data_IF_803152686929
#
_entry.id   IF_803152686929
#
_cell.length_a   1.000
_cell.length_b   1.000
_cell.length_c   1.000
_cell.angle_alpha   90.00
_cell.angle_beta   90.00
_cell.angle_gamma   90.00
#
_symmetry.space_group_name_H-M   'P 1'
#
loop_
_entity.id
_entity.type
_entity.pdbx_description
1 polymer ?
#
# COMPACT_ATOMS: atom_id res chain seq x y z
N UNK A 1 46.21 44.15 19.45
CA UNK A 1 45.93 44.15 18.09
C UNK A 1 46.45 42.84 17.51
N UNK A 2 45.84 41.84 16.96
CA UNK A 2 46.27 40.95 16.40
C UNK A 2 44.84 40.05 15.44
N UNK A 3 44.50 40.83 14.56
CA UNK A 3 43.33 40.27 13.89
C UNK A 3 43.72 39.03 12.64
N UNK A 4 43.84 38.11 13.00
CA UNK A 4 44.06 36.85 11.52
C UNK A 4 43.15 37.15 11.03
N UNK A 5 43.83 37.79 9.58
CA UNK A 5 42.88 37.50 7.96
C UNK A 5 42.88 35.97 8.31
N UNK A 6 41.47 35.92 7.72
CA UNK A 6 40.49 34.68 7.45
C UNK A 6 41.04 34.82 5.69
N UNK A 7 42.44 33.95 5.49
CA UNK A 7 42.56 33.95 3.88
C UNK A 7 41.17 33.24 3.43
N UNK A 8 40.76 33.68 2.71
CA UNK A 8 39.88 32.85 1.89
C UNK A 8 40.78 32.17 0.58
N UNK A 9 40.49 30.91 0.35
CA UNK A 9 41.37 30.88 -0.40
C UNK A 9 41.14 31.37 -1.94
N UNK A 10 41.43 32.17 -2.42
CA UNK A 10 41.36 32.85 -3.66
C UNK A 10 42.06 31.99 -4.59
N UNK A 11 40.97 30.90 -5.11
CA UNK A 11 41.46 30.37 -6.45
C UNK A 11 41.98 31.21 -7.73
N UNK A 12 42.20 31.69 -7.64
CA UNK A 12 42.40 32.97 -8.87
C UNK A 12 43.47 32.61 -9.48
N UNK A 13 43.46 31.67 -11.01
CA UNK A 13 44.47 31.21 -12.02
C UNK A 13 45.20 29.88 -11.21
N UNK A 14 44.86 29.21 -11.66
CA UNK A 14 45.31 27.51 -11.25
C UNK A 14 46.15 26.96 -12.90
N UNK A 15 47.08 27.35 -13.31
CA UNK A 15 47.16 27.51 -14.52
C UNK A 15 47.51 26.39 -15.25
N UNK A 16 47.80 25.14 -14.09
CA UNK A 16 47.19 23.29 -14.25
C UNK A 16 46.22 23.16 -14.97
N UNK A 17 44.91 23.55 -14.79
CA UNK A 17 43.85 22.91 -15.38
C UNK A 17 43.54 23.37 -16.43
N UNK A 18 42.85 22.73 -17.25
CA UNK A 18 42.18 23.18 -18.57
C UNK A 18 41.20 24.05 -18.20
N UNK A 19 40.36 25.22 -19.57
CA UNK A 19 40.01 26.25 -18.91
C UNK A 19 38.37 25.74 -18.50
N UNK A 20 38.27 24.68 -19.29
CA UNK A 20 37.07 24.25 -18.88
C UNK A 20 37.17 23.19 -17.70
N UNK A 21 37.93 22.79 -16.70
CA UNK A 21 38.51 22.12 -15.85
C UNK A 21 38.34 22.98 -14.62
N UNK A 22 38.60 24.38 -14.56
CA UNK A 22 38.62 26.24 -13.89
C UNK A 22 37.08 25.97 -13.74
N UNK A 23 36.40 26.04 -14.46
CA UNK A 23 34.71 26.61 -14.79
C UNK A 23 33.81 25.58 -14.05
N UNK A 24 34.18 24.53 -13.99
CA UNK A 24 33.44 23.39 -13.70
C UNK A 24 33.75 23.21 -12.38
N UNK A 25 35.29 23.48 -11.89
CA UNK A 25 35.65 23.62 -10.41
C UNK A 25 34.61 24.85 -9.53
N UNK A 26 34.81 25.79 -10.19
CA UNK A 26 34.15 27.31 -9.34
C UNK A 26 32.91 26.63 -9.01
N UNK A 27 32.04 26.70 -9.78
CA UNK A 27 30.50 26.29 -9.96
C UNK A 27 30.48 24.86 -8.52
N UNK A 28 31.27 23.85 -8.49
CA UNK A 28 31.68 22.83 -7.98
C UNK A 28 31.67 23.09 -6.47
N UNK A 29 32.59 24.27 -6.49
CA UNK A 29 32.79 24.69 -5.43
C UNK A 29 31.63 25.25 -4.61
N UNK A 30 31.15 26.61 -5.06
CA UNK A 30 30.41 26.84 -4.76
C UNK A 30 28.55 25.72 -4.43
N UNK A 31 28.32 24.73 -5.47
CA UNK A 31 27.63 24.20 -4.59
C UNK A 31 27.75 23.19 -3.32
N UNK A 32 28.96 23.11 -3.20
CA UNK A 32 29.80 22.61 -1.83
C UNK A 32 29.23 23.39 -0.85
N UNK A 33 29.58 24.88 -0.78
CA UNK A 33 29.39 25.22 0.24
C UNK A 33 27.47 25.30 0.59
N UNK A 34 26.77 25.34 -0.36
CA UNK A 34 25.22 24.82 -0.39
C UNK A 34 25.11 23.26 0.23
N UNK A 35 25.78 22.63 -0.01
CA UNK A 35 25.94 21.38 0.62
C UNK A 35 26.32 20.29 -0.19
N UNK A 36 26.21 18.60 0.56
CA UNK A 36 26.41 18.08 0.27
C UNK A 36 25.27 17.47 -0.70
N UNK A 37 24.35 17.34 -0.85
CA UNK A 37 23.57 17.45 -1.97
C UNK A 37 23.45 18.48 -3.40
N UNK A 38 23.98 19.45 -2.90
CA UNK A 38 23.76 20.45 -4.25
C UNK A 38 25.06 20.29 -4.62
N UNK A 39 26.29 19.69 -4.18
CA UNK A 39 27.53 19.29 -4.91
C UNK A 39 27.07 17.92 -5.68
N UNK A 40 26.68 17.11 -5.55
CA UNK A 40 26.01 15.87 -5.88
C UNK A 40 25.57 16.06 -7.24
N UNK A 41 24.35 17.16 -7.01
CA UNK A 41 23.54 17.10 -8.25
C UNK A 41 24.33 18.08 -9.07
N UNK A 42 25.08 18.82 -8.82
CA UNK A 42 26.11 19.80 -10.05
C UNK A 42 27.32 19.14 -10.63
N UNK A 43 27.96 17.82 -9.75
CA UNK A 43 28.70 16.96 -10.22
C UNK A 43 27.57 16.02 -11.50
N UNK A 44 26.16 15.26 -10.88
CA UNK A 44 25.54 15.04 -12.00
C UNK A 44 25.29 15.17 -13.10
N UNK A 45 24.68 16.38 -13.40
CA UNK A 45 24.49 17.02 -14.33
C UNK A 45 25.58 17.56 -15.26
N UNK A 46 26.68 17.43 -14.98
CA UNK A 46 28.36 17.34 -15.64
C UNK A 46 28.69 16.32 -16.16
N UNK A 47 28.67 15.06 -15.52
CA UNK A 47 28.93 13.79 -15.68
C UNK A 47 27.52 13.72 -16.94
N UNK A 48 25.89 13.93 -17.01
CA UNK A 48 25.24 13.36 -17.48
C UNK A 48 25.40 14.39 -19.16
N UNK A 49 26.17 15.82 -19.51
CA UNK A 49 26.67 16.63 -20.12
C UNK A 49 27.27 15.74 -20.86
N UNK A 50 28.46 15.05 -20.22
CA UNK A 50 29.53 14.91 -21.24
C UNK A 50 29.19 13.26 -21.48
N UNK A 51 28.49 12.82 -20.97
CA UNK A 51 27.74 11.75 -21.30
C UNK A 51 26.65 12.01 -22.98
N UNK A 52 26.17 12.79 -23.26
CA UNK A 52 25.25 13.34 -24.23
C UNK A 52 26.27 13.52 -25.07
N UNK A 53 27.37 14.31 -25.09
CA UNK A 53 28.68 15.31 -25.97
C UNK A 53 29.01 13.79 -26.15
N UNK A 54 29.66 12.82 -25.67
CA UNK A 54 29.98 11.44 -25.89
C UNK A 54 29.62 11.21 -26.96
N UNK A 55 28.11 10.89 -26.65
CA UNK A 55 26.96 9.69 -27.59
C UNK A 55 26.95 10.92 -28.88
N UNK A 56 26.87 12.08 -29.11
CA UNK A 56 27.08 12.74 -30.37
C UNK A 56 28.06 12.75 -30.94
N UNK A 57 29.27 12.85 -30.27
CA UNK A 57 30.31 12.22 -30.73
C UNK A 57 30.39 11.03 -31.51
N UNK A 58 30.17 9.88 -30.74
CA UNK A 58 29.95 8.53 -31.67
C UNK A 58 28.76 8.44 -32.54
N UNK A 59 28.04 9.58 -32.94
CA UNK A 59 26.78 9.37 -34.09
C UNK A 59 27.72 10.80 -35.40
N UNK A 60 28.04 11.44 -34.77
CA UNK A 60 28.50 12.48 -35.74
C UNK A 60 29.76 12.30 -35.59
N UNK A 61 30.70 11.99 -35.40
CA UNK A 61 32.16 11.97 -34.90
C UNK A 61 32.62 13.58 -33.93
N UNK A 62 33.99 13.78 -33.98
CA UNK A 62 34.56 14.69 -33.39
C UNK A 62 34.44 15.69 -33.83
N UNK A 63 34.38 16.91 -33.17
CA UNK A 63 33.86 18.17 -33.65
C UNK A 63 35.65 18.97 -34.81
N UNK A 64 34.94 19.55 -35.35
CA UNK A 64 35.84 20.21 -36.14
C UNK A 64 36.83 18.98 -37.15
N UNK A 65 35.74 17.92 -37.26
CA UNK A 65 36.85 16.94 -38.76
C UNK A 65 35.61 16.77 -39.50
N UNK A 66 36.43 16.68 -40.65
CA UNK A 66 35.79 16.64 -41.83
C UNK A 66 35.36 14.85 -41.86
N UNK A 67 34.23 14.71 -42.21
CA UNK A 67 33.71 13.21 -42.82
C UNK A 67 32.90 13.04 -43.98
N UNK A 68 33.28 12.85 -44.67
CA UNK A 68 32.53 12.61 -46.15
C UNK A 68 31.34 11.77 -45.90
N UNK A 69 31.45 10.52 -44.96
CA UNK A 69 30.56 9.58 -44.91
C UNK A 69 29.10 9.58 -43.71
N UNK A 70 29.60 10.95 -43.29
CA UNK A 70 28.45 11.68 -42.00
C UNK A 70 27.19 11.01 -42.38
N UNK A 71 26.44 10.43 -41.42
CA UNK A 71 24.78 9.97 -41.54
C UNK A 71 23.73 11.69 -41.13
N UNK A 72 24.30 12.27 -40.10
CA UNK A 72 23.80 13.38 -39.19
C UNK A 72 25.00 14.57 -38.86
N UNK A 73 24.72 15.42 -38.10
CA UNK A 73 25.16 16.98 -38.04
C UNK A 73 25.09 17.15 -36.96
N UNK A 74 25.68 18.35 -35.95
CA UNK A 74 25.46 18.67 -34.73
C UNK A 74 24.78 20.24 -35.23
N UNK A 75 23.64 20.28 -34.90
CA UNK A 75 22.62 20.98 -34.62
C UNK A 75 22.50 22.27 -33.84
N UNK A 76 24.00 22.72 -32.89
CA UNK A 76 23.77 23.27 -31.61
C UNK A 76 23.37 22.81 -30.14
N UNK A 77 22.00 23.25 -29.68
CA UNK A 77 22.03 22.89 -28.27
C UNK A 77 20.64 23.44 -28.38
N UNK A 78 19.62 22.93 -27.53
CA UNK A 78 17.88 23.24 -27.05
C UNK A 78 17.78 23.22 -25.76
N UNK A 79 17.08 24.01 -24.94
CA UNK A 79 16.68 23.72 -23.71
C UNK A 79 15.77 22.82 -23.15
N UNK A 80 16.48 21.71 -22.56
CA UNK A 80 16.05 20.46 -22.02
C UNK A 80 15.77 20.25 -20.99
N UNK A 81 14.89 19.74 -20.46
CA UNK A 81 14.88 19.17 -18.69
C UNK A 81 15.03 17.64 -18.62
N UNK A 82 15.23 17.23 -17.15
CA UNK A 82 15.88 16.33 -16.82
C UNK A 82 14.69 15.72 -14.96
N UNK A 83 14.67 14.81 -15.05
CA UNK A 83 13.98 14.16 -13.82
C UNK A 83 14.95 14.00 -12.73
N UNK A 84 15.30 14.43 -11.65
CA UNK A 84 16.17 14.67 -10.93
C UNK A 84 15.54 14.88 -8.77
N UNK A 85 15.63 14.17 -8.30
CA UNK A 85 14.93 14.18 -7.22
C UNK A 85 13.68 14.66 -7.03
N UNK A 86 13.38 14.00 -7.74
CA UNK A 86 11.67 14.72 -7.47
C UNK A 86 10.84 15.16 -7.97
N UNK A 87 11.67 16.17 -8.86
CA UNK A 87 11.30 17.55 -9.77
C UNK A 87 11.97 17.37 -11.32
N UNK A 88 11.89 18.66 -12.00
CA UNK A 88 12.27 18.58 -13.12
C UNK A 88 13.29 19.48 -13.28
N UNK A 89 14.32 19.69 -13.60
CA UNK A 89 15.93 20.46 -13.83
C UNK A 89 16.20 20.60 -15.06
N UNK A 90 16.39 22.00 -15.46
CA UNK A 90 16.44 22.46 -16.82
C UNK A 90 18.21 22.47 -17.09
N UNK A 91 18.28 21.79 -18.52
CA UNK A 91 19.76 21.21 -19.17
C UNK A 91 19.41 22.04 -20.30
N UNK A 92 21.03 21.77 -20.98
CA UNK A 92 21.65 22.34 -22.60
C UNK A 92 21.29 21.44 -22.58
N UNK A 93 20.37 20.60 -23.67
CA UNK A 93 20.57 19.30 -24.19
C UNK A 93 21.43 19.71 -26.30
N UNK A 94 21.87 18.94 -25.96
CA UNK A 94 22.72 19.37 -27.53
C UNK A 94 22.03 18.48 -28.72
N UNK A 95 22.05 19.12 -29.89
CA UNK A 95 21.15 18.57 -30.72
C UNK A 95 21.64 17.60 -32.35
N UNK A 96 21.11 16.67 -32.43
CA UNK A 96 21.58 15.93 -34.12
C UNK A 96 21.03 16.22 -34.79
N UNK A 97 20.59 16.54 -36.10
CA UNK A 97 20.10 15.86 -37.04
C UNK A 97 20.54 15.04 -38.19
N UNK A 98 19.79 14.36 -39.16
CA UNK A 98 20.15 13.27 -40.02
C UNK A 98 20.32 14.54 -41.12
N UNK A 99 21.39 13.94 -42.42
CA UNK A 99 21.15 15.01 -43.57
C UNK A 99 19.77 14.62 -43.99
N UNK A 100 18.97 14.49 -43.77
CA UNK A 100 17.77 14.54 -44.54
C UNK A 100 16.22 15.31 -43.36
N UNK A 101 17.09 16.02 -42.28
CA UNK A 101 16.81 16.98 -41.71
C UNK A 101 15.82 16.46 -40.72
N UNK A 102 15.74 15.09 -40.09
CA UNK A 102 15.21 14.25 -38.90
C UNK A 102 16.11 14.70 -37.49
N UNK A 103 15.66 15.02 -36.42
CA UNK A 103 15.91 14.75 -35.24
C UNK A 103 16.67 13.30 -34.39
N UNK A 104 17.59 13.04 -34.33
CA UNK A 104 18.30 12.37 -33.33
C UNK A 104 18.06 12.15 -31.96
N UNK A 105 17.54 11.20 -31.36
CA UNK A 105 17.03 10.89 -30.04
C UNK A 105 18.50 10.37 -29.45
N UNK A 106 18.59 11.00 -28.15
CA UNK A 106 19.78 10.64 -27.53
C UNK A 106 19.10 9.72 -26.55
N UNK A 107 19.82 8.26 -26.54
CA UNK A 107 19.53 7.61 -25.46
C UNK A 107 19.71 8.24 -24.39
N UNK A 108 20.85 8.99 -23.87
CA UNK A 108 21.52 9.43 -22.71
C UNK A 108 20.41 10.09 -22.31
N UNK A 109 19.92 11.19 -23.03
CA UNK A 109 18.66 12.33 -22.79
C UNK A 109 17.78 11.45 -22.03
N UNK A 110 17.30 10.41 -22.99
CA UNK A 110 15.92 10.05 -22.98
C UNK A 110 15.76 9.00 -20.95
N UNK A 111 17.07 8.54 -21.02
CA UNK A 111 17.03 7.51 -19.63
C UNK A 111 16.70 8.53 -18.38
N UNK A 112 16.80 10.28 -19.07
CA UNK A 112 16.62 10.82 -17.71
C UNK A 112 15.40 11.64 -18.05
N UNK A 113 14.80 11.39 -19.08
CA UNK A 113 13.33 11.97 -18.81
C UNK A 113 12.47 11.22 -18.32
N UNK A 114 12.49 10.11 -17.43
CA UNK A 114 11.38 8.70 -17.05
C UNK A 114 10.60 9.49 -16.13
N UNK A 115 9.34 9.64 -16.09
CA UNK A 115 8.77 10.46 -15.04
C UNK A 115 8.14 9.60 -13.83
N UNK A 116 8.95 8.34 -14.21
CA UNK A 116 8.26 7.15 -13.02
C UNK A 116 8.60 7.12 -11.38
N UNK A 117 9.83 8.10 -11.52
CA UNK A 117 10.53 8.55 -9.88
C UNK A 117 9.84 9.64 -9.66
N UNK A 118 9.51 10.81 -10.32
CA UNK A 118 8.55 11.72 -9.76
C UNK A 118 6.95 11.58 -9.12
N UNK A 119 6.56 10.76 -10.11
CA UNK A 119 5.06 9.32 -9.77
C UNK A 119 5.19 9.01 -8.51
N UNK A 120 6.19 8.15 -8.77
CA UNK A 120 6.56 7.46 -6.97
C UNK A 120 7.37 8.57 -6.11
N UNK A 121 7.80 9.19 -6.09
CA UNK A 121 7.84 10.05 -4.93
C UNK A 121 7.20 11.43 -4.44
N UNK A 122 5.99 11.72 -5.57
CA UNK A 122 4.36 12.09 -5.29
C UNK A 122 4.08 11.27 -4.73
N UNK A 123 3.77 10.09 -4.90
CA UNK A 123 3.10 8.96 -4.67
C UNK A 123 3.36 9.00 -2.66
N UNK A 124 4.61 8.51 -2.54
CA UNK A 124 5.17 8.33 -0.89
C UNK A 124 5.17 9.17 0.02
N UNK A 125 5.59 10.67 -0.61
CA UNK A 125 5.77 11.68 -0.22
C UNK A 125 4.30 12.21 0.65
N UNK A 126 2.88 12.00 -0.17
CA UNK A 126 1.50 12.38 -0.29
C UNK A 126 0.74 11.38 0.61
N UNK A 127 1.24 10.01 0.53
CA UNK A 127 1.08 8.90 1.47
C UNK A 127 1.42 9.16 3.01
N UNK A 128 2.76 9.92 2.99
CA UNK A 128 3.57 10.53 4.46
C UNK A 128 2.70 11.62 4.76
N UNK A 129 2.17 11.98 4.36
CA UNK A 129 1.09 13.08 4.54
C UNK A 129 1.79 14.46 4.36
N UNK A 130 2.11 14.66 3.19
CA UNK A 130 3.35 15.76 2.71
C UNK A 130 1.56 16.25 1.80
N UNK A 131 1.44 17.21 2.11
CA UNK A 131 0.16 18.09 1.18
C UNK A 131 0.78 18.53 -0.38
N UNK A 132 0.22 18.65 -1.28
CA UNK A 132 0.69 19.19 -2.58
C UNK A 132 0.97 20.67 -2.46
N UNK A 133 0.26 21.48 -1.63
CA UNK A 133 0.60 22.87 -0.71
C UNK A 133 2.39 22.87 -0.51
N UNK A 134 2.47 21.72 0.59
CA UNK A 134 3.81 21.77 1.37
C UNK A 134 4.60 20.89 0.35
N UNK A 135 4.46 20.58 -0.79
CA UNK A 135 5.30 19.38 -1.30
C UNK A 135 6.43 19.84 -1.52
N UNK A 136 7.52 21.01 -1.79
CA UNK A 136 8.26 21.53 -1.76
C UNK A 136 9.25 20.80 -0.56
N UNK A 137 8.46 21.27 0.52
CA UNK A 137 9.64 20.85 1.69
C UNK A 137 9.92 19.58 1.68
N UNK A 138 9.23 18.86 1.39
CA UNK A 138 9.78 16.94 1.00
C UNK A 138 10.56 17.33 -0.14
N UNK A 139 11.17 18.21 -0.80
CA UNK A 139 12.39 17.93 -2.03
C UNK A 139 13.35 18.08 -0.95
N UNK A 140 14.32 17.43 -2.06
CA UNK A 140 16.15 17.56 -1.81
C UNK A 140 16.51 18.49 -2.39
N UNK A 141 17.07 19.66 -1.18
CA UNK A 141 17.74 20.97 -1.71
C UNK A 141 18.89 20.73 -2.51
N UNK A 142 18.83 20.99 -4.12
CA UNK A 142 19.42 20.91 -5.49
C UNK A 142 20.43 21.85 -5.48
N UNK A 143 20.65 23.17 -4.54
CA UNK A 143 21.02 24.10 -4.49
C UNK A 143 20.23 25.81 -4.81
N UNK A 144 20.62 26.22 -4.93
CA UNK A 144 19.83 28.08 -4.85
C UNK A 144 19.81 28.11 -6.63
N UNK A 145 20.70 28.30 -7.10
CA UNK A 145 21.00 28.19 -8.42
C UNK A 145 20.25 27.54 -9.74
N UNK A 146 19.58 26.62 -9.01
CA UNK A 146 18.57 25.52 -9.90
C UNK A 146 17.16 25.73 -9.95
N UNK A 147 16.10 26.16 -11.16
CA UNK A 147 15.13 26.26 -10.59
C UNK A 147 14.33 25.11 -11.04
N UNK A 148 13.27 25.28 -9.50
CA UNK A 148 12.60 23.42 -9.86
C UNK A 148 11.56 23.38 -10.32
N UNK A 149 11.22 22.96 -11.51
CA UNK A 149 9.94 22.97 -12.19
C UNK A 149 9.46 21.32 -11.84
N UNK A 150 8.18 21.68 -12.44
CA UNK A 150 7.15 20.68 -12.24
C UNK A 150 6.75 20.12 -10.87
N UNK A 151 7.17 20.66 -10.09
CA UNK A 151 6.69 20.85 -8.03
C UNK A 151 5.62 21.64 -7.86
N UNK A 152 4.67 21.85 -9.09
CA UNK A 152 3.44 22.57 -8.48
C UNK A 152 2.56 21.98 -8.47
N UNK A 153 1.46 22.46 -7.23
CA UNK A 153 0.27 21.57 -6.87
C UNK A 153 -0.45 20.42 -7.72
N UNK A 154 -0.55 21.52 -9.08
CA UNK A 154 -1.20 20.16 -10.24
C UNK A 154 -0.65 19.83 -10.88
N UNK A 155 0.63 19.69 -11.06
CA UNK A 155 1.62 18.86 -11.06
C UNK A 155 1.60 17.28 -10.39
N UNK A 156 2.32 17.59 -9.33
CA UNK A 156 2.30 16.57 -8.33
C UNK A 156 0.95 16.13 -8.05
N UNK A 157 -0.50 16.66 -8.38
CA UNK A 157 -1.63 16.01 -8.05
C UNK A 157 -2.01 15.32 -9.36
N UNK A 158 -1.98 15.73 -10.65
CA UNK A 158 -1.69 14.32 -11.82
C UNK A 158 -1.08 13.46 -11.57
N UNK A 159 0.68 13.62 -11.07
CA UNK A 159 1.19 11.90 -10.96
C UNK A 159 0.85 11.31 -9.71
N UNK A 160 0.30 11.95 -8.71
CA UNK A 160 -0.49 11.31 -7.51
C UNK A 160 -1.69 10.48 -7.97
N UNK A 161 -2.54 10.89 -8.73
CA UNK A 161 -3.94 10.25 -9.54
C UNK A 161 -3.25 9.32 -10.72
N UNK A 162 -2.46 9.53 -11.38
CA UNK A 162 -1.79 8.21 -12.48
C UNK A 162 -1.81 7.51 -11.08
N UNK A 163 -0.64 7.41 -10.24
CA UNK A 163 0.04 6.59 -9.73
C UNK A 163 -1.02 5.60 -8.41
N UNK A 164 -1.78 6.10 -8.50
CA UNK A 164 -2.99 5.52 -7.59
C UNK A 164 -3.96 4.62 -8.30
N UNK A 165 -4.23 5.27 -9.26
CA UNK A 165 -5.14 4.79 -10.44
C UNK A 165 -4.56 3.70 -11.21
N UNK A 166 -3.25 3.33 -11.21
CA UNK A 166 -2.41 2.25 -11.51
C UNK A 166 -2.26 1.10 -10.41
N UNK A 167 -2.30 2.06 -9.33
CA UNK A 167 -1.65 1.12 -8.37
C UNK A 167 -3.26 0.11 -7.57
N UNK A 168 -4.83 1.18 -8.16
CA UNK A 168 -5.59 0.50 -8.21
C UNK A 168 -6.25 -0.76 -8.76
N UNK A 169 -5.71 0.04 -10.27
CA UNK A 169 -6.28 -1.15 -11.38
C UNK A 169 -5.46 -2.33 -11.12
N UNK A 170 -4.14 -2.50 -11.27
CA UNK A 170 -3.28 -3.59 -10.32
C UNK A 170 -3.41 -4.43 -9.23
N UNK A 171 -4.45 -3.93 -8.34
CA UNK A 171 -4.82 -4.69 -7.24
C UNK A 171 -6.07 -5.21 -7.91
N UNK A 172 -6.90 -4.35 -8.17
CA UNK A 172 -8.56 -4.64 -8.60
C UNK A 172 -7.83 -6.37 -9.85
N UNK A 173 -7.23 -6.60 -10.79
CA UNK A 173 -6.45 -7.16 -11.16
C UNK A 173 -6.02 -8.47 -11.02
N UNK A 174 -5.23 -8.33 -9.70
CA UNK A 174 -4.49 -9.57 -9.25
C UNK A 174 -5.12 -10.47 -9.20
N UNK A 175 -4.06 -11.39 -10.19
CA UNK A 175 -4.57 -13.19 -9.77
C UNK A 175 -4.00 -13.60 -8.77
N UNK A 176 -5.48 -14.32 -8.22
CA UNK A 176 -5.52 -15.02 -6.98
C UNK A 176 -5.03 -16.61 -7.28
N UNK A 177 -4.86 -17.03 -8.17
CA UNK A 177 -5.25 -18.59 -8.48
C UNK A 177 -3.41 -19.19 -8.40
N UNK A 178 -2.61 -18.48 -7.86
CA UNK A 178 -1.24 -19.09 -7.71
C UNK A 178 -0.97 -19.24 -6.11
N UNK A 179 -2.00 -18.44 -5.47
CA UNK A 179 -1.22 -18.74 -4.02
C UNK A 179 -3.19 -19.85 -3.46
N UNK A 180 -2.14 -20.67 -2.21
CA UNK A 180 -3.56 -21.27 -1.70
C UNK A 180 -3.85 -19.93 -0.13
N UNK A 181 -4.97 -19.35 0.15
CA UNK A 181 -5.21 -18.62 0.94
C UNK A 181 -6.29 -19.78 2.05
N UNK A 182 -5.47 -19.79 2.74
CA UNK A 182 -6.62 -20.28 4.10
C UNK A 182 -7.69 -19.89 5.05
N UNK A 183 -7.32 -18.11 5.00
CA UNK A 183 -8.50 -17.03 5.67
C UNK A 183 -8.49 -16.26 4.82
N UNK A 184 -9.73 -15.42 5.24
CA UNK A 184 -10.09 -14.58 4.38
C UNK A 184 -10.63 -13.52 5.48
N UNK A 185 -10.42 -12.10 5.83
CA UNK A 185 -10.61 -11.16 6.52
C UNK A 185 -11.50 -10.52 5.76
N UNK A 186 -12.99 -9.66 6.20
CA UNK A 186 -13.90 -9.15 5.30
C UNK A 186 -13.94 -7.82 6.48
N UNK A 187 -13.64 -6.60 6.04
CA UNK A 187 -14.47 -5.50 7.05
C UNK A 187 -14.49 -4.49 5.88
N UNK A 188 -15.44 -3.66 6.65
CA UNK A 188 -16.03 -1.91 6.02
C UNK A 188 -14.45 -0.99 6.85
N UNK A 189 -14.37 -0.22 6.00
CA UNK A 189 -13.83 1.16 6.32
C UNK A 189 -14.64 2.34 5.78
N UNK A 190 -15.08 3.52 6.76
CA UNK A 190 -15.82 4.59 6.54
C UNK A 190 -14.74 5.23 5.94
N UNK A 191 -14.88 6.12 4.72
CA UNK A 191 -13.93 7.02 4.23
C UNK A 191 -14.93 8.13 4.05
N UNK A 192 -15.06 9.00 4.13
CA UNK A 192 -15.87 10.29 4.31
C UNK A 192 -17.07 9.95 4.29
N UNK A 193 -18.22 10.15 3.40
CA UNK A 193 -19.39 9.57 3.22
C UNK A 193 -19.36 8.30 2.56
N UNK A 194 -18.38 7.41 2.42
CA UNK A 194 -18.64 6.06 1.38
C UNK A 194 -18.16 5.04 2.78
N UNK A 195 -18.76 3.50 2.85
CA UNK A 195 -18.38 2.39 3.25
C UNK A 195 -17.77 2.32 2.03
N UNK A 196 -16.41 1.05 1.97
CA UNK A 196 -15.26 0.32 1.55
C UNK A 196 -15.21 -0.87 2.14
N UNK A 197 -16.19 -1.94 1.99
CA UNK A 197 -15.69 -3.01 2.05
C UNK A 197 -14.05 -3.73 1.70
N UNK A 198 -13.23 -4.01 2.13
CA UNK A 198 -12.13 -4.62 1.79
C UNK A 198 -11.69 -6.47 2.11
N UNK A 199 -10.68 -6.62 1.54
CA UNK A 199 -10.66 -8.08 1.52
C UNK A 199 -8.80 -8.45 1.48
N UNK A 200 -8.65 -8.73 3.37
CA UNK A 200 -7.20 -9.62 3.12
C UNK A 200 -7.03 -10.82 3.25
N UNK A 201 -6.33 -11.64 2.46
CA UNK A 201 -5.98 -13.19 2.34
C UNK A 201 -5.08 -13.17 3.29
N UNK A 202 -5.03 -14.02 3.83
CA UNK A 202 -3.76 -15.31 4.45
C UNK A 202 -3.62 -16.23 3.95
N UNK A 203 -2.00 -16.74 3.42
CA UNK A 203 -2.09 -17.38 2.69
C UNK A 203 -1.55 -18.85 3.56
N UNK A 204 -1.67 -19.91 2.77
CA UNK A 204 -1.18 -21.16 4.14
C UNK A 204 0.61 -21.34 4.54
N UNK A 205 1.37 -20.36 4.17
CA UNK A 205 2.43 -19.50 4.60
C UNK A 205 2.41 -18.73 5.56
N UNK A 206 0.89 -18.12 5.97
CA UNK A 206 0.91 -17.04 6.65
C UNK A 206 1.25 -15.68 6.60
N UNK A 207 1.26 -15.16 5.21
CA UNK A 207 1.69 -13.73 4.80
C UNK A 207 0.13 -13.36 4.37
N UNK A 208 0.15 -12.34 4.56
CA UNK A 208 -0.95 -11.24 4.26
C UNK A 208 -0.99 -10.20 3.48
N UNK A 209 -1.51 -10.53 2.37
CA UNK A 209 -2.44 -10.07 1.21
C UNK A 209 -3.83 -8.96 1.15
N UNK A 210 -3.69 -7.96 0.29
CA UNK A 210 -5.00 -7.10 0.27
C UNK A 210 -5.21 -7.81 -0.77
N UNK A 211 -6.73 -8.24 -1.17
CA UNK A 211 -7.23 -9.54 -2.20
C UNK A 211 -7.33 -8.00 -3.04
N UNK A 212 -8.46 -7.43 -2.58
CA UNK A 212 -9.52 -6.06 -2.97
C UNK A 212 -10.17 -5.63 -2.30
N UNK A 213 -10.89 -4.17 -2.62
CA UNK A 213 -12.12 -3.25 -2.26
C UNK A 213 -13.37 -3.03 -3.41
N UNK A 214 -14.05 -2.85 -2.41
CA UNK A 214 -15.21 -2.61 -3.50
C UNK A 214 -16.13 -1.31 -2.42
N UNK A 215 -16.49 0.04 -3.47
CA UNK A 215 -17.45 0.37 -2.85
C UNK A 215 -18.87 0.88 -2.55
N UNK A 216 -19.54 1.34 -1.71
CA UNK A 216 -20.97 1.51 -1.57
C UNK A 216 -21.34 2.40 -0.94
N UNK A 217 -22.51 2.60 -0.88
CA UNK A 217 -23.41 3.59 0.02
C UNK A 217 -23.37 3.41 1.71
N UNK A 218 -23.11 1.88 1.70
CA UNK A 218 -23.63 1.04 3.01
C UNK A 218 -23.16 0.02 3.01
N UNK A 219 -22.62 -0.96 3.92
CA UNK A 219 -21.97 -1.88 3.46
C UNK A 219 -23.76 -3.01 3.37
N UNK A 220 -24.22 -3.10 2.05
CA UNK A 220 -25.13 -3.59 1.27
C UNK A 220 -24.99 -5.17 0.67
N UNK A 221 -25.60 -5.78 1.07
CA UNK A 221 -25.22 -7.44 1.27
C UNK A 221 -24.71 -7.36 -0.99
N UNK A 222 -25.19 -6.56 -1.59
CA UNK A 222 -25.00 -6.53 -2.72
C UNK A 222 -23.06 -6.14 -2.85
N UNK A 223 -23.01 -5.22 -2.29
CA UNK A 223 -21.14 -4.96 -2.07
C UNK A 223 -20.55 -6.24 -1.89
N UNK A 224 -20.99 -6.08 -0.83
CA UNK A 224 -20.07 -7.76 -0.50
C UNK A 224 -20.04 -9.06 -1.27
N UNK A 225 -21.26 -9.05 -1.95
CA UNK A 225 -21.31 -9.80 -2.71
C UNK A 225 -20.12 -9.86 -4.07
N UNK A 226 -20.50 -8.76 -4.73
CA UNK A 226 -19.39 -8.49 -5.77
C UNK A 226 -18.26 -8.38 -5.67
N UNK A 227 -17.53 -7.72 -4.63
CA UNK A 227 -16.47 -8.10 -3.85
C UNK A 227 -16.30 -9.72 -4.11
N UNK A 228 -16.86 -10.53 -2.92
CA UNK A 228 -16.70 -12.08 -3.08
C UNK A 228 -16.51 -12.91 -4.52
N UNK A 229 -17.68 -12.25 -5.79
CA UNK A 229 -17.97 -13.01 -6.54
C UNK A 229 -16.51 -12.18 -7.59
N UNK A 230 -16.02 -11.49 -7.54
CA UNK A 230 -14.70 -10.79 -7.94
C UNK A 230 -13.68 -11.61 -7.84
N UNK A 231 -13.37 -11.71 -6.36
CA UNK A 231 -11.90 -13.00 -6.06
C UNK A 231 -12.21 -13.74 -6.63
N UNK A 232 -13.47 -14.65 -6.42
CA UNK A 232 -13.68 -16.25 -7.20
C UNK A 232 -13.35 -16.24 -8.42
N UNK A 233 -13.46 -14.86 -9.59
CA UNK A 233 -13.38 -14.82 -10.63
C UNK A 233 -12.25 -14.61 -11.20
N UNK A 234 -11.05 -13.73 -9.85
CA UNK A 234 -9.84 -13.76 -10.03
C UNK A 234 -8.83 -14.69 -9.84
N UNK A 235 -9.85 -16.14 -8.98
CA UNK A 235 -9.08 -17.85 -9.14
C UNK A 235 -9.14 -17.85 -7.28
N UNK A 236 -9.43 -17.07 -6.48
CA UNK A 236 -9.77 -17.26 -5.27
C UNK A 236 -10.20 -18.87 -5.19
N UNK A 237 -9.20 -19.59 -4.76
CA UNK A 237 -9.58 -20.75 -4.51
C UNK A 237 -10.12 -21.65 -2.76
N UNK A 238 -11.13 -22.27 -2.65
CA UNK A 238 -11.99 -22.54 -1.84
C UNK A 238 -12.13 -24.16 -1.58
N UNK A 239 -11.94 -24.97 -2.63
CA UNK A 239 -12.26 -26.43 -2.47
C UNK A 239 -11.63 -26.99 -1.64
N UNK A 240 -10.53 -26.51 -0.41
CA UNK A 240 -9.89 -27.15 0.71
C UNK A 240 -10.72 -26.38 1.59
N UNK A 241 -11.69 -25.46 1.40
CA UNK A 241 -12.21 -24.76 2.75
C UNK A 241 -11.17 -23.81 2.85
N UNK A 242 -12.11 -22.47 3.65
CA UNK A 242 -11.54 -21.55 3.98
C UNK A 242 -12.39 -20.69 5.28
N UNK A 243 -11.42 -20.08 6.12
CA UNK A 243 -11.74 -19.37 7.21
C UNK A 243 -12.54 -18.20 6.85
N UNK A 244 -13.29 -17.44 7.06
CA UNK A 244 -13.88 -16.37 6.85
C UNK A 244 -13.98 -15.40 8.15
N UNK A 245 -12.84 -14.60 8.18
CA UNK A 245 -13.39 -13.69 9.36
C UNK A 245 -14.03 -12.20 9.39
N UNK A 246 -15.11 -12.35 9.96
CA UNK A 246 -15.78 -10.97 9.78
C UNK A 246 -16.31 -10.18 11.08
N UNK A 247 -16.27 -8.94 10.77
CA UNK A 247 -17.02 -8.31 12.19
C UNK A 247 -18.62 -8.27 12.84
N UNK A 248 -18.96 -8.77 12.05
CA UNK A 248 -20.03 -9.40 12.47
C UNK A 248 -21.48 -8.81 11.49
N UNK A 249 -21.31 -8.25 10.38
CA UNK A 249 -22.29 -7.80 9.65
C UNK A 249 -23.23 -8.41 9.27
N UNK A 250 -24.40 -8.50 9.22
CA UNK A 250 -25.34 -9.66 8.46
C UNK A 250 -25.00 -9.74 7.07
N UNK A 251 -24.92 -8.51 6.22
CA UNK A 251 -24.56 -8.31 4.71
C UNK A 251 -23.70 -8.88 4.58
N UNK A 252 -21.72 -9.27 4.97
CA UNK A 252 -20.98 -9.88 4.94
C UNK A 252 -21.43 -11.24 5.04
N UNK A 253 -22.15 -11.92 6.03
CA UNK A 253 -22.51 -12.77 6.58
C UNK A 253 -23.09 -13.91 5.74
N UNK A 254 -24.60 -13.28 5.06
CA UNK A 254 -25.10 -13.53 3.84
C UNK A 254 -24.29 -13.53 2.55
N UNK A 255 -23.73 -12.51 2.15
CA UNK A 255 -22.68 -12.65 1.03
C UNK A 255 -22.01 -13.71 0.84
N UNK A 256 -20.96 -14.21 2.08
CA UNK A 256 -20.29 -15.30 2.26
C UNK A 256 -20.41 -16.76 2.22
N UNK A 257 -21.78 -16.31 2.58
CA UNK A 257 -23.13 -18.52 2.30
C UNK A 257 -23.69 -18.28 0.95
N UNK A 258 -23.70 -16.49 0.36
CA UNK A 258 -24.21 -16.84 -1.03
C UNK A 258 -23.02 -17.28 -2.16
N UNK A 259 -22.10 -16.91 -1.98
CA UNK A 259 -20.77 -17.24 -2.80
C UNK A 259 -19.77 -18.29 -2.47
N UNK A 260 -19.67 -18.18 -1.40
CA UNK A 260 -19.00 -19.65 -0.42
C UNK A 260 -19.56 -20.50 -0.29
N UNK A 261 -20.38 -20.62 0.11
CA UNK A 261 -21.39 -21.87 0.46
C UNK A 261 -20.65 -22.74 1.76
N UNK A 262 -21.29 -23.92 1.46
CA UNK A 262 -20.39 -24.35 2.53
C UNK A 262 -19.07 -24.84 2.39
N UNK A 263 -18.43 -24.16 1.73
CA UNK A 263 -16.55 -24.04 1.74
C UNK A 263 -16.32 -23.10 2.79
N UNK A 264 -17.23 -22.39 3.31
CA UNK A 264 -16.88 -20.88 3.91
C UNK A 264 -16.98 -21.41 5.10
N UNK A 265 -15.81 -21.32 6.25
CA UNK A 265 -16.45 -21.75 7.20
C UNK A 265 -16.13 -20.22 8.42
N UNK A 266 -17.32 -19.64 8.64
CA UNK A 266 -17.44 -18.19 9.41
C UNK A 266 -16.86 -17.88 10.85
N UNK A 267 -15.75 -17.63 11.06
CA UNK A 267 -15.45 -16.73 12.40
C UNK A 267 -15.84 -15.25 12.84
N UNK A 268 -16.56 -15.26 13.60
CA UNK A 268 -17.41 -13.42 13.75
C UNK A 268 -16.02 -12.76 15.03
N UNK A 269 -15.42 -11.51 14.57
CA UNK A 269 -14.74 -10.96 15.56
C UNK A 269 -15.04 -11.11 16.53
N UNK A 270 -14.78 -11.39 17.74
CA UNK A 270 -14.87 -11.38 19.13
C UNK A 270 -14.78 -9.95 20.27
N UNK A 271 -14.18 -9.12 18.89
CA UNK A 271 -13.72 -7.71 19.39
C UNK A 271 -14.70 -6.96 19.27
N UNK A 272 -15.15 -7.09 18.05
CA UNK A 272 -16.44 -6.49 17.49
C UNK A 272 -18.20 -6.81 18.61
N UNK A 273 -18.07 -8.22 18.47
CA UNK A 273 -18.89 -8.80 19.18
C UNK A 273 -19.25 -7.95 20.79
N UNK A 274 -17.64 -8.57 21.35
CA UNK A 274 -17.73 -7.78 22.87
C UNK A 274 -18.10 -6.24 22.87
N UNK A 275 -18.01 -5.07 21.66
CA UNK A 275 -18.16 -3.74 21.71
C UNK A 275 -19.96 -3.76 21.34
N UNK A 276 -20.82 -4.55 20.29
CA UNK A 276 -22.11 -4.33 20.25
C UNK A 276 -22.49 -5.22 21.56
N UNK A 277 -22.51 -5.78 22.56
CA UNK A 277 -22.49 -6.95 23.21
C UNK A 277 -22.78 -5.45 24.18
N UNK A 278 -21.61 -4.68 24.70
CA UNK A 278 -21.54 -3.39 25.97
C UNK A 278 -22.24 -2.21 25.52
N UNK A 279 -22.39 -2.31 24.65
CA UNK A 279 -22.85 -0.92 24.43
C UNK A 279 -25.24 -0.61 24.32
N UNK A 280 -25.19 -2.38 24.67
CA UNK A 280 -26.72 -2.22 25.14
C UNK A 280 -26.66 -2.29 26.76
N UNK A 281 -25.40 -1.98 27.65
CA UNK A 281 -24.68 -1.78 29.09
C UNK A 281 -24.63 -0.74 29.39
N UNK A 282 -25.70 -0.14 30.61
CA UNK A 282 -24.92 0.45 31.50
C UNK A 282 -23.41 0.44 32.15
N UNK A 283 -22.67 1.84 32.37
CA UNK A 283 -21.42 1.79 32.61
C UNK A 283 -20.90 0.66 33.69
N UNK A 284 -21.90 0.85 34.44
CA UNK A 284 -21.20 -0.41 35.74
C UNK A 284 -21.17 -1.97 35.99
N UNK A 285 -22.26 -2.43 34.63
CA UNK A 285 -22.52 -3.47 34.21
C UNK A 285 -21.20 -3.80 33.05
N UNK A 286 -20.44 -2.93 32.67
CA UNK A 286 -19.65 -3.39 31.62
C UNK A 286 -18.50 -4.05 31.75
N UNK A 287 -18.27 -3.87 32.85
CA UNK A 287 -16.71 -4.07 33.76
C UNK A 287 -16.94 -5.69 34.04
N UNK A 288 -18.34 -5.76 34.33
CA UNK A 288 -18.29 -7.48 34.37
C UNK A 288 -18.60 -8.36 33.54
N UNK A 289 -19.74 -8.04 32.44
CA UNK A 289 -19.63 -8.64 31.22
C UNK A 289 -18.36 -8.59 30.51
N UNK A 290 -17.77 -7.76 30.30
CA UNK A 290 -16.56 -7.73 29.64
C UNK A 290 -15.67 -8.88 29.90
N UNK A 291 -15.15 -8.88 31.48
CA UNK A 291 -14.55 -9.99 32.13
C UNK A 291 -15.43 -10.86 31.76
N UNK A 292 -16.46 -11.77 31.78
CA UNK A 292 -17.10 -12.76 31.14
C UNK A 292 -17.01 -13.68 30.00
N UNK A 293 -17.55 -12.29 29.38
CA UNK A 293 -17.07 -12.68 27.54
C UNK A 293 -15.27 -13.30 27.19
N UNK A 294 -14.43 -12.58 27.91
CA UNK A 294 -13.28 -12.97 27.79
C UNK A 294 -12.94 -14.24 28.84
N UNK A 295 -13.42 -14.45 29.58
CA UNK A 295 -13.38 -15.86 30.32
C UNK A 295 -13.93 -17.03 29.32
N UNK A 296 -14.91 -16.41 29.12
CA UNK A 296 -15.59 -18.03 28.13
C UNK A 296 -14.55 -17.97 26.96
N UNK A 297 -14.06 -16.94 26.19
CA UNK A 297 -13.33 -17.26 25.10
C UNK A 297 -11.86 -17.78 25.38
N UNK A 298 -11.29 -17.32 26.18
CA UNK A 298 -9.98 -17.99 26.91
C UNK A 298 -10.16 -19.84 27.20
N UNK A 299 -11.21 -20.26 27.35
CA UNK A 299 -11.61 -21.63 27.68
C UNK A 299 -10.78 -21.96 26.28
N UNK A 300 -10.30 -23.23 26.92
CA UNK A 300 -9.54 -24.55 25.29
C UNK A 300 -10.85 -25.58 25.25
N UNK A 301 -11.83 -25.41 25.92
CA UNK A 301 -13.06 -26.40 24.92
C UNK A 301 -13.82 -25.46 25.03
N UNK A 302 -14.86 -26.26 23.69
CA UNK A 302 -15.35 -25.35 22.81
C UNK A 302 -17.22 -25.74 23.62
N UNK A 303 -17.58 -26.73 24.27
CA UNK A 303 -18.91 -26.61 25.21
C UNK A 303 -18.68 -25.97 26.10
N UNK A 304 -17.73 -25.93 27.31
CA UNK A 304 -17.28 -25.21 28.41
C UNK A 304 -17.80 -23.48 27.86
N UNK A 305 -17.45 -22.99 26.66
CA UNK A 305 -17.38 -21.76 25.66
C UNK A 305 -18.27 -21.40 26.14
N UNK A 306 -19.16 -22.28 24.85
CA UNK A 306 -20.63 -22.42 24.72
C UNK A 306 -21.57 -22.07 25.84
N UNK A 307 -21.61 -23.01 26.78
CA UNK A 307 -22.17 -23.03 27.82
C UNK A 307 -21.78 -21.71 28.83
N UNK A 308 -20.73 -21.66 29.27
CA UNK A 308 -20.39 -19.98 29.54
C UNK A 308 -21.53 -18.67 29.20
N UNK A 309 -21.25 -18.59 28.00
CA UNK A 309 -22.11 -17.52 26.74
C UNK A 309 -23.02 -18.15 27.28
N UNK A 310 -23.34 -19.04 26.83
CA UNK A 310 -25.70 -18.92 26.72
C UNK A 310 -25.85 -18.81 28.21
N UNK A 311 -25.14 -19.27 29.07
CA UNK A 311 -25.57 -18.64 30.29
C UNK A 311 -25.55 -17.47 31.19
N UNK A 312 -24.54 -16.47 31.18
CA UNK A 312 -24.14 -14.96 30.56
C UNK A 312 -25.63 -14.51 29.56
N UNK A 313 -25.62 -14.76 28.67
CA UNK A 313 -26.98 -14.62 27.91
C UNK A 313 -28.15 -14.67 28.69
N UNK A 314 -28.42 -15.72 29.17
CA UNK A 314 -29.55 -15.99 30.25
C UNK A 314 -29.82 -15.15 31.41
N UNK A 315 -28.29 -14.54 31.87
CA UNK A 315 -28.49 -13.58 33.09
C UNK A 315 -28.71 -12.39 32.60
N UNK A 316 -28.16 -11.95 31.85
CA UNK A 316 -28.63 -11.02 31.24
C UNK A 316 -30.04 -10.45 30.72
N UNK A 317 -30.78 -11.69 30.31
CA UNK A 317 -32.30 -11.19 30.29
C UNK A 317 -32.88 -10.21 30.52
N UNK A 318 -33.14 -10.57 31.99
CA UNK A 318 -34.33 -9.96 32.66
C UNK A 318 -33.73 -8.62 32.61
N UNK A 319 -32.68 -8.08 33.15
CA UNK A 319 -32.41 -6.74 33.29
C UNK A 319 -31.73 -5.77 32.11
N UNK A 320 -31.23 -6.75 30.88
CA UNK A 320 -30.55 -5.99 29.87
C UNK A 320 -30.63 -6.80 28.41
N UNK A 321 -32.20 -6.79 28.09
CA UNK A 321 -32.15 -8.31 26.95
C UNK A 321 -31.78 -7.94 26.04
N UNK A 322 -31.77 -6.38 25.64
CA UNK A 322 -30.59 -6.12 23.98
C UNK A 322 -29.30 -6.64 24.25
N UNK A 323 -28.79 -6.40 25.13
CA UNK A 323 -27.18 -7.05 25.31
C UNK A 323 -27.29 -8.63 25.41
N UNK A 324 -28.12 -9.45 25.91
CA UNK A 324 -28.50 -10.21 25.79
C UNK A 324 -28.95 -11.07 24.46
N UNK A 325 -29.61 -10.65 23.36
CA UNK A 325 -29.94 -10.50 22.70
C UNK A 325 -28.86 -10.36 21.30
N UNK A 326 -27.79 -9.38 21.51
CA UNK A 326 -26.84 -9.05 20.90
C UNK A 326 -25.74 -10.21 21.10
N UNK A 327 -25.48 -10.97 22.26
CA UNK A 327 -24.90 -11.68 22.08
C UNK A 327 -25.16 -13.42 21.76
N UNK A 328 -26.74 -13.37 21.78
CA UNK A 328 -26.81 -14.55 21.55
C UNK A 328 -27.21 -14.68 19.94
N UNK A 329 -26.92 -13.18 19.11
CA UNK A 329 -26.86 -13.47 18.12
C UNK A 329 -25.79 -13.88 17.07
N UNK A 330 -24.95 -15.09 16.64
CA UNK A 330 -24.10 -15.12 16.24
C UNK A 330 -22.82 -15.80 16.84
N UNK A 331 -23.65 -16.18 17.92
CA UNK A 331 -22.96 -16.65 19.67
C UNK A 331 -21.73 -18.23 18.82
N UNK A 332 -22.03 -18.88 18.35
CA UNK A 332 -21.22 -20.30 17.82
C UNK A 332 -20.57 -19.23 16.69
N UNK A 333 -20.29 -18.52 16.05
CA UNK A 333 -19.27 -17.52 14.91
C UNK A 333 -18.54 -17.40 15.44
N UNK A 334 -18.89 -16.87 17.02
CA UNK A 334 -17.48 -16.50 17.61
C UNK A 334 -17.01 -17.61 18.34
N UNK A 335 -16.82 -18.78 18.24
CA UNK A 335 -16.36 -19.57 19.01
C UNK A 335 -15.52 -21.03 17.97
N UNK A 336 -15.93 -20.35 16.63
CA UNK A 336 -15.34 -21.18 15.66
C UNK A 336 -13.99 -21.69 15.65
N UNK A 337 -12.91 -20.68 16.10
CA UNK A 337 -11.58 -21.03 15.95
C UNK A 337 -11.61 -21.85 17.58
N UNK A 338 -12.24 -22.46 18.31
CA UNK A 338 -12.17 -23.11 19.12
C UNK A 338 -12.81 -24.60 18.49
N UNK A 339 -14.01 -24.72 17.49
CA UNK A 339 -14.33 -25.18 17.66
C UNK A 339 -13.57 -26.34 16.16
N UNK A 340 -12.74 -25.47 15.92
CA UNK A 340 -11.68 -26.15 14.65
C UNK A 340 -10.33 -26.57 15.42
N UNK A 341 -10.24 -26.01 17.10
CA UNK A 341 -9.51 -26.68 17.83
C UNK A 341 -8.00 -26.23 17.44
N UNK A 342 -8.17 -24.71 16.99
CA UNK A 342 -6.85 -24.48 16.63
C UNK A 342 -6.18 -23.79 18.17
N UNK A 343 -4.43 -23.96 18.09
CA UNK A 343 -3.49 -23.54 18.79
C UNK A 343 -3.41 -22.36 19.19
N UNK A 344 -4.02 -21.72 20.63
CA UNK A 344 -3.62 -20.39 20.94
C UNK A 344 -3.12 -19.69 20.36
N UNK A 345 -2.21 -19.76 19.91
CA UNK A 345 -0.91 -18.62 18.75
C UNK A 345 -1.76 -18.55 17.18
N UNK A 346 -2.83 -19.06 17.36
CA UNK A 346 -3.71 -19.57 15.86
C UNK A 346 -4.86 -18.21 16.25
N UNK A 347 -5.44 -18.68 17.22
CA UNK A 347 -6.51 -18.66 17.38
C UNK A 347 -6.36 -16.83 18.42
N UNK A 348 -5.56 -16.21 18.78
CA UNK A 348 -5.57 -15.30 19.40
C UNK A 348 -4.88 -14.33 17.70
N UNK A 349 -5.12 -14.70 16.39
CA UNK A 349 -5.09 -13.53 15.26
C UNK A 349 -6.24 -14.03 14.45
N UNK A 350 -6.79 -14.80 14.91
CA UNK A 350 -7.80 -15.41 13.72
C UNK A 350 -9.38 -15.31 14.62
N UNK A 351 -9.51 -14.96 15.90
CA UNK A 351 -10.38 -14.38 16.94
C UNK A 351 -10.96 -12.89 16.11
N UNK A 352 -10.28 -12.12 15.99
CA UNK A 352 -10.63 -10.62 15.11
C UNK A 352 -10.17 -10.31 13.86
N UNK A 353 -11.04 -8.99 13.47
CA UNK A 353 -10.22 -8.80 12.25
C UNK A 353 -9.06 -7.32 12.33
N UNK A 354 -8.56 -7.40 13.75
CA UNK A 354 -7.19 -6.68 14.03
C UNK A 354 -6.15 -6.14 12.35
N UNK A 355 -5.75 -8.10 12.26
CA UNK A 355 -4.76 -7.76 10.49
C UNK A 355 -4.94 -6.77 10.04
N UNK A 356 -6.67 -6.35 9.37
CA UNK A 356 -7.04 -5.71 8.43
C UNK A 356 -7.42 -4.65 9.28
N UNK A 357 -8.10 -3.77 10.07
CA UNK A 357 -8.29 -2.67 10.84
C UNK A 357 -7.09 -2.48 10.66
N UNK A 358 -5.78 -2.70 11.11
CA UNK A 358 -4.35 -2.11 11.60
C UNK A 358 -3.76 -1.73 9.75
N UNK A 359 -4.38 -2.51 8.49
CA UNK A 359 -4.21 -1.43 7.66
C UNK A 359 -5.10 -0.34 7.46
N UNK A 360 -6.45 -0.55 7.76
CA UNK A 360 -7.42 1.00 7.96
C UNK A 360 -7.09 2.18 8.33
N UNK A 361 -5.60 1.99 9.86
CA UNK A 361 -5.44 2.99 10.05
C UNK A 361 -4.18 3.47 9.01
N UNK A 362 -3.81 3.10 8.26
CA UNK A 362 -2.62 3.59 7.21
C UNK A 362 -3.55 4.28 6.16
N UNK A 363 -4.88 3.49 5.62
CA UNK A 363 -5.68 4.72 4.77
C UNK A 363 -6.00 5.89 5.14
N UNK A 364 -6.27 5.41 6.70
CA UNK A 364 -6.69 7.00 7.67
C UNK A 364 -5.51 7.81 7.77
N UNK A 365 -4.62 7.69 8.03
CA UNK A 365 -3.12 8.33 7.96
C UNK A 365 -2.90 8.94 6.81
N UNK A 366 -2.76 8.45 5.83
CA UNK A 366 -2.49 8.81 4.55
C UNK A 366 -3.06 9.83 4.11
N UNK A 367 -4.97 9.64 4.35
CA UNK A 367 -5.80 10.47 3.81
C UNK A 367 -6.40 11.60 4.48
N UNK A 368 -5.53 12.05 5.98
CA UNK A 368 -5.88 12.55 6.70
C UNK A 368 -6.22 14.14 5.93
N UNK A 369 -4.87 14.11 5.48
CA UNK A 369 -5.15 15.86 4.83
C UNK A 369 -6.49 16.16 3.54
N UNK A 370 -6.89 14.62 2.91
CA UNK A 370 -8.17 15.47 2.46
C UNK A 370 -9.03 15.64 2.84
N UNK A 371 -9.50 16.96 2.25
CA UNK A 371 -10.73 17.94 3.52
C UNK A 371 -11.62 17.66 2.44
N UNK A 372 -11.74 17.37 1.44
CA UNK A 372 -12.78 17.44 0.03
C UNK A 372 -12.90 15.86 -1.04
N UNK A 373 -13.46 15.40 -0.30
CA UNK A 373 -13.79 14.48 -1.60
C UNK A 373 -14.63 14.68 -2.48
N UNK A 374 -14.58 14.15 -4.14
CA UNK A 374 -14.68 14.80 -4.68
C UNK A 374 -16.18 12.95 -6.02
N UNK A 375 -15.74 11.95 -5.30
CA UNK A 375 -16.72 10.86 -6.04
C UNK A 375 -16.34 9.69 -5.34
N UNK A 376 -16.89 8.59 -5.55
CA UNK A 376 -15.98 7.31 -4.69
C UNK A 376 -14.90 6.66 -5.59
N UNK A 377 -14.90 7.13 -7.04
CA UNK A 377 -13.40 7.23 -7.68
C UNK A 377 -12.33 7.71 -6.39
N UNK A 378 -11.98 8.90 -6.46
CA UNK A 378 -11.00 9.01 -5.24
C UNK A 378 -10.99 8.29 -4.27
N UNK A 379 -12.18 8.18 -3.27
CA UNK A 379 -11.78 7.02 -2.15
C UNK A 379 -11.26 5.69 -2.22
N UNK A 380 -11.77 5.15 -3.27
CA UNK A 380 -11.00 3.99 -3.96
C UNK A 380 -9.78 4.22 -4.01
N UNK A 381 -9.22 4.77 -5.59
CA UNK A 381 -7.92 5.08 -5.17
C UNK A 381 -6.88 5.70 -3.85
N UNK A 382 -7.47 6.18 -2.96
CA UNK A 382 -6.59 6.39 -1.55
C UNK A 382 -6.79 5.28 -0.59
N UNK A 383 -7.85 4.75 -0.33
CA UNK A 383 -8.14 3.46 0.22
C UNK A 383 -6.90 2.46 0.01
N UNK A 384 -7.26 2.05 -1.93
CA UNK A 384 -6.02 1.25 -2.51
C UNK A 384 -4.54 1.68 -2.25
N UNK A 385 -4.52 2.92 -2.56
CA UNK A 385 -2.76 3.00 -1.95
C UNK A 385 -2.40 2.68 -0.64
N UNK A 386 -3.66 3.57 0.39
CA UNK A 386 -3.26 3.64 1.76
C UNK A 386 -3.00 2.00 2.00
N UNK A 387 -3.66 1.25 1.31
CA UNK A 387 -3.68 -0.14 1.95
C UNK A 387 -2.41 -1.07 1.67
N UNK A 388 -2.15 -0.47 0.06
CA UNK A 388 -0.75 -1.66 -0.70
C UNK A 388 0.46 -0.85 0.45
N UNK A 389 0.47 0.05 0.87
CA UNK A 389 1.31 0.88 1.59
C UNK A 389 1.43 0.27 3.15
N UNK A 390 0.53 -0.32 3.52
CA UNK A 390 0.45 -1.05 4.52
C UNK A 390 0.86 -2.51 4.33
N UNK A 391 0.39 -3.09 3.09
CA UNK A 391 0.94 -4.59 2.38
C UNK A 391 2.11 -4.57 2.57
N UNK A 392 3.24 -3.45 2.57
CA UNK A 392 4.50 -3.79 2.63
C UNK A 392 5.01 -3.48 3.57
N UNK A 393 4.54 -3.80 5.20
CA UNK A 393 5.03 -3.45 6.43
C UNK A 393 4.20 -5.03 6.93
N UNK A 394 3.51 -5.75 6.28
CA UNK A 394 2.87 -6.59 6.20
C UNK A 394 4.22 -8.19 7.14
N UNK A 395 3.61 -8.50 9.06
CA UNK A 395 4.41 -9.46 8.83
C UNK A 395 4.13 -10.57 8.69
N UNK A 396 4.53 -12.01 8.40
CA UNK A 396 3.59 -13.38 8.99
C UNK A 396 2.87 -13.15 10.01
N UNK A 397 1.82 -13.67 9.88
CA UNK A 397 0.49 -14.13 11.25
C UNK A 397 1.51 -14.82 12.11
N UNK A 398 0.84 -14.53 13.75
CA UNK A 398 0.93 -15.28 15.10
C UNK A 398 0.91 -16.66 14.59
N UNK A 399 1.92 -17.59 14.81
CA UNK A 399 0.86 -18.86 14.98
C UNK A 399 1.23 -19.71 13.31
N UNK A 400 1.48 -18.65 12.59
CA UNK A 400 2.17 -19.25 11.05
C UNK A 400 2.51 -20.73 10.47
N UNK A 401 3.01 -21.49 11.26
CA UNK A 401 3.71 -22.90 11.85
C UNK A 401 3.10 -23.59 12.01
N UNK A 402 1.57 -23.47 12.44
CA UNK A 402 0.28 -24.12 13.06
C UNK A 402 -0.68 -24.18 11.80
N UNK A 403 -0.36 -23.70 10.92
CA UNK A 403 -1.76 -23.00 9.74
C UNK A 403 -1.56 -24.67 9.27
N UNK A 404 -1.01 -25.67 9.08
CA UNK A 404 -1.13 -26.88 8.73
C UNK A 404 -2.79 -27.44 9.19
N UNK A 405 -2.48 -26.87 10.69
CA UNK A 405 -3.97 -27.54 11.51
C UNK A 405 -5.05 -27.09 11.22
N UNK A 406 -5.17 -25.54 10.60
CA UNK A 406 -6.32 -25.11 9.67
C UNK A 406 -6.73 -25.53 8.50
N UNK A 407 -5.61 -26.03 8.08
CA UNK A 407 -5.98 -26.48 6.41
C UNK A 407 -6.54 -28.07 6.70
N UNK A 408 -6.02 -28.57 7.60
CA UNK A 408 -6.43 -29.87 7.62
C UNK A 408 -8.11 -29.86 8.09
N UNK A 409 -8.15 -28.50 9.23
CA UNK A 409 -9.37 -28.86 9.95
C UNK A 409 -10.35 -28.51 9.25
N UNK A 410 -10.65 -27.28 8.29
CA UNK A 410 -11.28 -26.58 6.99
C UNK A 410 -11.65 -27.56 5.70
N UNK A 411 -10.57 -28.12 5.42
CA UNK A 411 -10.51 -29.62 4.52
C UNK A 411 -12.18 -30.69 5.24
N UNK A 412 -11.63 -30.93 6.52
CA UNK A 412 -12.89 -31.86 6.89
C UNK A 412 -14.20 -31.31 7.03
N UNK A 413 -14.12 -29.89 7.68
CA UNK A 413 -15.63 -29.53 7.63
C UNK A 413 -15.88 -29.29 5.68
N UNK A 414 -15.16 -28.81 5.01
CA UNK A 414 -15.57 -28.62 3.39
C UNK A 414 -15.49 -29.90 2.99
N UNK A 415 -15.59 -31.00 3.46
CA UNK A 415 -15.89 -32.43 2.49
C UNK A 415 -16.26 -33.08 3.58
N UNK A 416 -18.02 -33.20 3.93
CA UNK A 416 -18.50 -33.75 4.55
C UNK A 416 -18.99 -35.45 4.78
N UNK A 417 -18.69 -35.93 3.30
CA UNK A 417 -19.00 -36.99 3.26
C UNK A 417 -18.11 -38.10 2.72
N UNK A 418 -16.92 -37.82 3.01
CA UNK A 418 -15.75 -39.18 2.95
C UNK A 418 -15.83 -40.03 4.44
N UNK A 419 -16.20 -39.26 5.89
CA UNK A 419 -16.02 -39.65 7.10
C UNK A 419 -17.07 -41.50 7.44
N UNK A 420 -18.21 -41.32 6.62
CA UNK A 420 -18.89 -42.37 6.98
C UNK A 420 -18.49 -43.40 6.54
N UNK A 421 -18.05 -43.38 5.28
CA UNK A 421 -17.47 -44.74 4.47
C UNK A 421 -16.83 -45.63 4.92
N UNK A 422 -16.23 -45.29 6.07
CA UNK A 422 -14.77 -46.07 6.39
C UNK A 422 -15.17 -46.69 7.75
N UNK A 423 -16.28 -46.38 8.27
CA UNK A 423 -16.96 -47.48 9.43
C UNK A 423 -17.66 -48.68 9.32
N UNK A 424 -18.00 -48.87 7.82
CA UNK A 424 -18.82 -50.49 7.50
C UNK A 424 -17.74 -51.01 6.62
N UNK A 425 -16.53 -51.55 7.07
CA UNK A 425 -15.56 -52.81 6.41
C UNK A 425 -15.35 -53.71 7.06
#
# INVERSE_FOLDING_TARGET
GKTKKRQMLEVDKQPWLPQQVQVTLHALMGAAKEGLLALAVAVGLDVLRSMMEAEVTAIVGPKGKHNPNRKAFRHGAEEGRVVLGGRKVPIQRPRVRTKDGQEVRLSSYEAFQDEQLLTQAALERMLHGLSTRRYHHGLEPVGDDLPAVATSKSSVSRHFVAATRKALAELLARPLGDQRYLVLMLDGIEVADHTVVVALGITDDGQKQILGLWEGATENATVCRALLTDLVERGLRVDGGILVVIDGAKALRAAVRDVLGARATVQRCQVHKKRNVLDHLPDEARAWVSRKLEQAWRETDYEKARTALTSLAKTLDDKYPGAAASLREGLEETLTVLRLELPEALRKTLRSTNPIESAFEKVRMASRNVKRWRNGQQVLRWTAAGLLEAEKGFRRIKGYRQLPMLSEALSRHAAPEASSAVQTA
#
